data_IF_996470946322
#
_entry.id   IF_996470946322
#
_cell.length_a   1.000
_cell.length_b   1.000
_cell.length_c   1.000
_cell.angle_alpha   90.00
_cell.angle_beta   90.00
_cell.angle_gamma   90.00
#
_symmetry.space_group_name_H-M   'P 1'
#
loop_
_entity.id
_entity.type
_entity.pdbx_description
1 polymer ?
#
# COMPACT_ATOMS: atom_id res chain seq x y z
N UNK A 1 -1.11 15.61 -7.96
CA UNK A 1 -0.98 13.93 -8.51
C UNK A 1 -0.55 13.09 -6.99
N UNK A 2 0.58 12.79 -6.65
CA UNK A 2 1.10 11.92 -5.76
C UNK A 2 0.44 11.78 -4.33
N UNK A 3 0.07 12.67 -3.66
CA UNK A 3 -0.62 13.26 -2.64
C UNK A 3 -2.12 12.54 -2.60
N UNK A 4 -2.83 12.88 -3.90
CA UNK A 4 -3.99 11.94 -4.31
C UNK A 4 -4.11 10.67 -4.28
N UNK A 5 -2.74 9.92 -4.57
CA UNK A 5 -2.55 8.54 -4.91
C UNK A 5 -2.33 7.64 -3.45
N UNK A 6 -1.45 8.62 -2.88
CA UNK A 6 -0.94 7.93 -0.97
C UNK A 6 -2.72 8.49 -0.51
N UNK A 7 -3.15 8.76 -0.60
CA UNK A 7 -4.47 9.39 0.26
C UNK A 7 -4.96 7.83 -0.76
N UNK A 8 -5.53 7.51 -1.56
CA UNK A 8 -6.06 6.36 -1.93
C UNK A 8 -5.25 5.20 -1.75
N UNK A 9 -4.24 5.02 -1.62
CA UNK A 9 -3.51 3.36 -1.34
C UNK A 9 -3.76 3.44 0.08
N UNK A 10 -3.41 4.46 1.41
CA UNK A 10 -3.46 4.29 2.50
C UNK A 10 -4.90 4.12 2.81
N UNK A 11 -6.08 4.28 2.03
CA UNK A 11 -7.31 4.15 2.75
C UNK A 11 -7.76 2.40 2.43
N UNK A 12 -7.35 2.49 1.45
CA UNK A 12 -6.96 0.73 1.16
C UNK A 12 -6.80 -0.07 2.24
N UNK A 13 -5.49 0.24 2.52
CA UNK A 13 -4.70 -0.41 3.81
C UNK A 13 -5.68 -0.26 4.76
N UNK A 14 -6.20 0.80 5.21
CA UNK A 14 -6.97 0.84 6.65
C UNK A 14 -8.26 -0.26 6.23
N UNK A 15 -8.73 -0.65 5.58
CA UNK A 15 -9.90 -1.32 5.46
C UNK A 15 -9.54 -3.15 5.47
N UNK A 16 -8.14 -2.89 5.81
CA UNK A 16 -7.54 -4.10 5.91
C UNK A 16 -6.98 -4.63 5.10
N UNK A 17 -6.46 -6.22 5.06
CA UNK A 17 -5.62 -7.00 3.85
C UNK A 17 -7.21 -7.83 3.42
N UNK A 18 -8.01 -7.29 2.19
CA UNK A 18 -8.42 -7.34 1.66
C UNK A 18 -8.52 -8.31 0.23
N UNK A 19 -8.89 -9.25 0.14
CA UNK A 19 -8.55 -10.34 -0.99
C UNK A 19 -8.93 -9.83 -2.10
N UNK A 20 -8.04 -9.20 -3.37
CA UNK A 20 -8.51 -9.22 -4.30
C UNK A 20 -8.84 -7.58 -4.54
N UNK A 21 -8.42 -6.81 -3.40
CA UNK A 21 -8.81 -4.87 -3.32
C UNK A 21 -7.34 -4.54 -4.35
N UNK A 22 -8.47 -4.02 -5.75
CA UNK A 22 -7.14 -3.52 -6.60
C UNK A 22 -6.47 -2.22 -5.90
N UNK A 23 -5.08 -2.52 -5.56
CA UNK A 23 -4.07 -1.96 -4.75
C UNK A 23 -3.77 -1.00 -6.25
N UNK A 24 -4.08 0.55 -6.32
CA UNK A 24 -3.97 1.82 -6.65
C UNK A 24 -2.61 1.55 -7.44
N UNK A 25 -1.98 1.78 -8.69
CA UNK A 25 -0.94 2.03 -9.21
C UNK A 25 -0.68 3.31 -9.19
N UNK A 26 0.60 3.85 -9.17
CA UNK A 26 1.00 5.20 -9.30
C UNK A 26 1.56 5.38 -10.65
N UNK A 27 0.74 6.54 -11.71
CA UNK A 27 1.18 6.06 -13.12
C UNK A 27 1.55 7.75 -13.38
N UNK A 28 1.71 8.53 -12.49
CA UNK A 28 2.42 9.87 -12.28
C UNK A 28 3.95 10.03 -12.66
N UNK A 29 4.79 11.41 -12.61
CA UNK A 29 5.71 11.45 -12.27
C UNK A 29 6.39 10.96 -11.41
N UNK A 30 7.48 10.16 -11.23
CA UNK A 30 8.28 9.61 -10.45
C UNK A 30 9.65 10.38 -10.38
N UNK A 31 9.52 10.70 -8.71
CA UNK A 31 10.79 11.12 -8.69
C UNK A 31 11.62 10.55 -7.07
N UNK A 32 12.64 10.28 -6.93
CA UNK A 32 13.63 10.07 -5.96
C UNK A 32 12.39 9.76 -4.43
N UNK A 33 11.67 11.09 -3.91
CA UNK A 33 10.93 11.00 -3.04
C UNK A 33 9.72 9.88 -3.61
N UNK A 34 9.27 10.23 -4.01
CA UNK A 34 8.13 9.37 -4.65
C UNK A 34 8.40 7.85 -5.08
N UNK A 35 9.27 7.46 -5.16
CA UNK A 35 10.06 6.07 -4.96
C UNK A 35 10.25 5.61 -3.85
N UNK A 36 10.96 6.16 -3.04
CA UNK A 36 11.59 6.10 -2.04
C UNK A 36 10.17 5.55 -0.90
N UNK A 37 8.78 6.54 -0.65
CA UNK A 37 7.27 6.19 -0.25
C UNK A 37 6.82 5.13 -0.72
N UNK A 38 6.59 4.65 -2.23
CA UNK A 38 6.02 3.53 -2.94
C UNK A 38 6.75 2.47 -1.95
N UNK A 39 8.25 2.48 -2.51
CA UNK A 39 8.73 1.18 -1.53
C UNK A 39 8.86 0.97 -0.20
N UNK A 40 9.17 1.84 0.34
CA UNK A 40 8.53 1.86 2.21
C UNK A 40 7.31 1.19 2.56
N UNK A 41 5.93 1.68 1.83
CA UNK A 41 4.87 1.53 1.80
C UNK A 41 5.01 0.24 1.51
N UNK A 42 5.35 -0.73 0.14
CA UNK A 42 5.07 -1.98 -0.31
C UNK A 42 5.82 -3.19 1.02
N UNK A 43 6.93 -2.48 1.70
CA UNK A 43 7.43 -3.23 2.71
C UNK A 43 6.33 -2.94 4.00
N UNK A 44 5.64 -2.09 4.13
CA UNK A 44 5.03 -1.81 5.45
C UNK A 44 3.85 -2.83 4.76
N UNK A 45 3.01 -2.91 3.94
CA UNK A 45 2.08 -3.69 3.13
C UNK A 45 2.25 -5.17 3.35
N UNK A 46 3.66 -6.06 3.38
CA UNK A 46 3.65 -7.03 3.02
C UNK A 46 3.90 -7.73 5.14
N UNK A 47 4.23 -6.87 5.54
CA UNK A 47 4.24 -7.17 7.21
C UNK A 47 3.35 -6.75 7.45
N UNK A 48 2.44 -6.04 6.81
CA UNK A 48 0.33 -6.50 7.20
C UNK A 48 0.50 -7.78 7.00
N UNK A 49 0.30 -8.42 5.87
CA UNK A 49 0.01 -9.71 5.58
C UNK A 49 0.38 -10.71 6.14
N UNK A 50 2.39 -10.84 6.31
CA UNK A 50 2.61 -11.61 7.01
C UNK A 50 2.05 -11.46 8.29
N UNK A 51 1.91 -10.37 9.40
CA UNK A 51 0.76 -10.50 10.54
C UNK A 51 -0.14 -11.08 10.79
N UNK A 52 -1.15 -10.62 9.83
CA UNK A 52 -2.40 -11.17 9.27
C UNK A 52 -2.67 -12.49 9.38
N UNK A 53 -1.32 -12.73 8.32
CA UNK A 53 -1.40 -14.71 8.40
C UNK A 53 -1.36 -15.15 9.61
N UNK A 54 -0.27 -14.87 10.31
CA UNK A 54 -0.46 -15.39 11.85
C UNK A 54 -1.52 -15.12 12.47
N UNK A 55 -2.30 -14.03 12.46
CA UNK A 55 -3.36 -14.22 12.95
C UNK A 55 -4.39 -14.78 12.90
N UNK A 56 -4.52 -15.30 11.15
CA UNK A 56 -5.45 -16.33 10.88
C UNK A 56 -6.61 -15.31 10.27
N UNK A 57 -6.49 -14.12 9.96
CA UNK A 57 -7.36 -13.01 9.34
C UNK A 57 -7.19 -13.62 7.69
N UNK A 58 -6.71 -14.11 7.33
CA UNK A 58 -6.40 -13.66 5.76
C UNK A 58 -5.88 -16.00 5.41
#
# INVERSE_FOLDING_TARGET
>A
PFKSHLVALLSIYELGPLPGAPIPRYEGPEDWQTETILRSLKGLARRVWDAEEVVGRV
#
